data_IF_148446342995
#
_entry.id   IF_148446342995
#
_cell.length_a   1.000
_cell.length_b   1.000
_cell.length_c   1.000
_cell.angle_alpha   90.00
_cell.angle_beta   90.00
_cell.angle_gamma   90.00
#
_symmetry.space_group_name_H-M   'P 1'
#
loop_
_entity.id
_entity.type
_entity.pdbx_description
1 polymer ?
#
# COMPACT_ATOMS: atom_id res chain seq x y z
N UNK A 1 -4.64 12.40 -6.19
CA UNK A 1 -5.65 12.42 -7.83
C UNK A 1 -5.93 10.34 -7.86
N UNK A 2 -7.18 10.16 -8.15
CA UNK A 2 -8.00 8.93 -8.01
C UNK A 2 -7.61 8.12 -9.81
N UNK A 3 -6.85 6.62 -8.88
CA UNK A 3 -6.21 5.74 -9.51
C UNK A 3 -7.59 5.33 -10.88
N UNK A 4 -7.44 5.61 -12.04
CA UNK A 4 -7.97 5.13 -13.09
C UNK A 4 -7.52 4.08 -13.84
N UNK A 5 -8.40 2.97 -13.09
CA UNK A 5 -7.82 1.33 -12.97
C UNK A 5 -7.58 0.90 -14.82
N UNK A 6 -8.63 1.79 -15.53
CA UNK A 6 -8.65 1.35 -17.23
C UNK A 6 -7.40 1.71 -17.74
N UNK A 7 -6.04 2.53 -17.56
CA UNK A 7 -4.94 2.59 -17.87
C UNK A 7 -4.03 1.50 -17.44
N UNK A 8 -3.98 0.82 -16.81
CA UNK A 8 -3.50 -0.34 -16.10
C UNK A 8 -4.07 -1.59 -16.45
N UNK A 9 -4.92 -1.69 -17.17
CA UNK A 9 -6.41 -3.30 -17.08
C UNK A 9 -5.03 -4.49 -16.93
N UNK A 10 -4.05 -4.54 -18.26
CA UNK A 10 -3.55 -5.46 -18.70
C UNK A 10 -1.84 -5.45 -18.57
N UNK A 11 -1.98 -4.51 -17.48
CA UNK A 11 -0.33 -4.42 -16.74
C UNK A 11 -0.28 -5.68 -15.68
N UNK A 12 0.90 -6.23 -16.16
CA UNK A 12 1.18 -7.10 -14.73
C UNK A 12 1.73 -6.95 -13.75
N UNK A 13 1.79 -7.46 -12.61
CA UNK A 13 2.26 -7.46 -11.32
C UNK A 13 4.01 -7.00 -11.72
N UNK A 14 4.56 -7.69 -12.42
CA UNK A 14 6.11 -8.18 -12.59
C UNK A 14 6.53 -6.61 -13.46
N UNK A 15 5.49 -6.35 -14.56
CA UNK A 15 5.59 -5.59 -15.30
C UNK A 15 5.32 -3.96 -14.22
N UNK A 16 4.14 -3.82 -13.38
CA UNK A 16 4.44 -2.77 -12.25
C UNK A 16 5.23 -2.47 -11.38
N UNK A 17 6.28 -4.06 -11.19
CA UNK A 17 7.21 -3.52 -10.17
C UNK A 17 8.52 -3.31 -10.96
N UNK A 18 9.02 -3.37 -12.07
CA UNK A 18 10.15 -3.24 -13.10
C UNK A 18 9.85 -1.54 -13.37
N UNK A 19 8.35 -0.95 -13.27
CA UNK A 19 8.10 0.20 -13.97
C UNK A 19 8.32 0.99 -12.46
N UNK A 20 8.23 0.94 -10.97
CA UNK A 20 8.37 0.91 -9.98
C UNK A 20 9.70 1.48 -9.80
N UNK A 21 10.70 0.12 -10.70
CA UNK A 21 11.91 0.51 -10.32
C UNK A 21 12.87 1.37 -10.84
N UNK A 22 11.99 2.06 -12.54
CA UNK A 22 12.66 3.00 -12.87
C UNK A 22 11.81 4.22 -12.92
N UNK A 23 10.96 4.07 -12.47
CA UNK A 23 10.39 5.60 -11.91
C UNK A 23 11.19 5.62 -10.67
N UNK A 24 11.64 5.18 -9.94
CA UNK A 24 12.36 5.53 -8.21
C UNK A 24 13.66 5.66 -8.81
N UNK A 25 14.28 5.16 -9.70
CA UNK A 25 16.02 5.44 -10.25
C UNK A 25 15.93 6.85 -10.80
N UNK A 26 14.85 7.00 -11.81
CA UNK A 26 14.50 8.36 -12.07
C UNK A 26 14.67 9.43 -11.47
N UNK A 27 13.90 9.73 -10.11
CA UNK A 27 13.48 10.49 -9.57
C UNK A 27 14.02 10.61 -8.23
N UNK A 28 14.85 9.64 -8.09
CA UNK A 28 15.74 9.59 -6.12
C UNK A 28 15.01 8.92 -5.34
N UNK A 29 13.51 8.48 -5.92
CA UNK A 29 12.74 8.34 -4.44
C UNK A 29 13.25 6.56 -3.80
N UNK A 30 13.20 6.32 -3.01
CA UNK A 30 12.62 5.59 -2.10
C UNK A 30 11.57 5.08 -1.79
N UNK A 31 10.95 4.11 -2.02
CA UNK A 31 9.60 3.67 -1.26
C UNK A 31 9.74 1.95 -0.20
N UNK A 32 8.51 2.61 0.64
CA UNK A 32 8.25 1.21 1.45
C UNK A 32 6.95 1.34 1.34
N UNK A 33 6.22 -0.35 2.11
CA UNK A 33 5.22 -0.89 2.63
C UNK A 33 4.78 -1.16 3.30
N UNK A 34 3.47 -0.94 4.32
CA UNK A 34 2.65 -1.31 5.20
C UNK A 34 1.44 -2.22 5.04
N UNK A 35 1.69 -3.39 5.49
CA UNK A 35 0.92 -4.29 5.00
C UNK A 35 0.27 -5.09 5.78
N UNK A 36 -1.13 -5.35 5.84
CA UNK A 36 -2.00 -6.08 6.27
C UNK A 36 -2.61 -6.62 5.96
N UNK A 37 -3.63 -7.23 5.16
CA UNK A 37 -4.09 -8.08 4.34
C UNK A 37 -3.51 -8.84 2.87
N UNK A 38 -2.64 -7.95 2.49
CA UNK A 38 -1.34 -8.27 1.71
C UNK A 38 -0.69 -9.62 2.08
N UNK A 39 -0.26 -9.65 3.66
CA UNK A 39 0.37 -10.34 4.09
C UNK A 39 1.77 -10.41 3.22
N UNK A 40 2.92 -9.01 3.03
CA UNK A 40 3.96 -9.23 2.76
C UNK A 40 4.22 -9.16 0.65
N UNK A 41 3.31 -9.13 0.39
CA UNK A 41 2.93 -9.55 -1.57
C UNK A 41 3.72 -8.47 -2.29
N UNK A 42 3.16 -7.28 -1.17
CA UNK A 42 4.13 -5.77 -2.59
C UNK A 42 5.80 -5.65 -2.04
N UNK A 43 6.45 -5.57 -0.87
CA UNK A 43 7.31 -6.05 -1.04
C UNK A 43 7.73 -7.23 -1.47
N UNK A 44 7.42 -8.48 -1.59
CA UNK A 44 7.65 -9.66 -2.28
C UNK A 44 7.70 -8.84 -4.01
N UNK A 45 6.51 -8.24 -4.58
CA UNK A 45 6.95 -8.07 -5.92
C UNK A 45 7.79 -7.03 -6.12
N UNK A 46 8.10 -5.77 -5.62
CA UNK A 46 9.40 -5.39 -5.24
C UNK A 46 10.25 -5.99 -5.38
N UNK A 47 10.73 -6.48 -5.01
CA UNK A 47 12.20 -7.57 -4.57
C UNK A 47 11.97 -8.67 -5.36
N UNK A 48 11.43 -8.74 -6.17
CA UNK A 48 11.40 -9.68 -7.28
C UNK A 48 12.26 -9.08 -8.10
N UNK A 49 12.23 -7.51 -8.54
CA UNK A 49 13.41 -6.89 -9.33
C UNK A 49 14.63 -7.26 -8.93
N UNK A 50 14.95 -7.34 -9.84
CA UNK A 50 16.64 -7.33 -9.75
C UNK A 50 17.29 -5.81 -9.16
N UNK A 51 18.19 -5.42 -8.18
CA UNK A 51 18.53 -4.08 -8.28
C UNK A 51 17.28 -3.56 -6.90
N UNK A 52 16.82 -4.04 -7.07
CA UNK A 52 15.36 -3.33 -5.80
C UNK A 52 15.69 -2.65 -4.58
N UNK A 53 16.98 -3.26 -3.93
CA UNK A 53 17.92 -2.61 -2.62
C UNK A 53 18.23 -1.12 -3.26
N UNK A 54 18.69 -0.34 -4.23
CA UNK A 54 18.92 0.90 -4.71
C UNK A 54 17.49 1.22 -3.94
N UNK A 55 16.45 1.10 -4.22
CA UNK A 55 15.21 2.15 -4.08
C UNK A 55 14.54 1.56 -2.20
N UNK A 56 14.55 0.23 -2.02
CA UNK A 56 13.54 -0.54 -0.79
C UNK A 56 14.22 -0.95 -0.14
N UNK A 57 14.43 -0.87 0.93
CA UNK A 57 15.18 -0.70 2.44
C UNK A 57 14.44 -1.48 3.47
N UNK A 58 13.22 -1.50 3.13
CA UNK A 58 12.31 -1.93 4.55
C UNK A 58 10.53 -2.17 3.95
N UNK A 59 10.23 -2.72 4.15
CA UNK A 59 8.74 -3.77 4.39
C UNK A 59 8.20 -4.11 5.84
N UNK A 60 7.14 -3.26 6.01
CA UNK A 60 6.45 -3.81 7.29
C UNK A 60 5.11 -4.96 6.99
N UNK A 61 4.95 -6.02 7.83
CA UNK A 61 3.73 -7.26 7.62
C UNK A 61 3.22 -6.53 9.02
N UNK A 62 2.35 -5.98 9.29
CA UNK A 62 2.01 -5.50 10.45
C UNK A 62 0.16 -6.06 10.26
N UNK A 63 0.22 -7.34 10.79
CA UNK A 63 -1.14 -7.70 10.42
C UNK A 63 -1.89 -8.33 11.43
N UNK A 64 -1.68 -8.20 13.19
CA UNK A 64 -2.45 -8.10 14.26
C UNK A 64 -2.29 -6.06 14.71
N UNK A 65 -3.31 -5.88 15.33
CA UNK A 65 -3.62 -4.49 15.86
C UNK A 65 -2.17 -4.17 16.73
N UNK A 66 -1.96 -4.71 17.75
CA UNK A 66 -0.70 -4.51 18.36
C UNK A 66 0.57 -4.21 17.50
N UNK A 67 0.31 -5.27 16.60
CA UNK A 67 1.72 -5.11 15.32
C UNK A 67 2.04 -3.69 14.48
N UNK A 68 0.46 -3.22 14.28
CA UNK A 68 0.32 -1.89 13.87
C UNK A 68 0.83 -0.98 14.98
N UNK A 69 0.25 -0.65 16.19
CA UNK A 69 0.59 -0.09 16.99
C UNK A 69 2.45 0.29 16.95
N UNK A 70 2.89 -0.98 17.63
CA UNK A 70 4.12 -1.13 18.23
C UNK A 70 5.16 -0.90 16.46
N UNK A 71 5.06 -0.88 15.46
CA UNK A 71 6.30 -0.96 14.24
C UNK A 71 5.98 0.03 13.45
N UNK A 72 4.17 0.49 13.40
CA UNK A 72 3.90 1.72 12.97
C UNK A 72 3.14 3.41 13.52
N UNK A 73 3.20 2.60 14.76
CA UNK A 73 2.80 4.10 15.67
C UNK A 73 1.35 4.49 15.52
N UNK A 74 0.63 3.25 14.92
CA UNK A 74 -1.25 3.48 15.01
C UNK A 74 -1.50 3.32 15.77
N UNK A 75 -2.22 4.59 16.78
CA UNK A 75 -2.93 4.78 17.71
C UNK A 75 -3.58 3.92 18.51
N UNK A 76 -3.73 3.41 19.26
CA UNK A 76 -5.04 2.73 20.45
C UNK A 76 -6.45 3.05 19.44
N UNK A 77 -6.46 4.51 20.12
CA UNK A 77 -7.77 5.41 19.98
C UNK A 77 -8.08 5.55 18.46
N UNK A 78 -7.65 5.18 17.57
CA UNK A 78 -7.17 5.28 16.07
C UNK A 78 -7.99 3.84 15.51
N UNK A 79 -7.78 2.61 16.57
CA UNK A 79 -7.98 1.08 16.31
C UNK A 79 -9.15 1.15 16.81
N UNK A 80 -9.12 1.80 18.23
CA UNK A 80 -10.65 1.74 18.82
C UNK A 80 -12.25 2.46 18.51
N UNK A 81 -11.53 3.19 17.59
CA UNK A 81 -12.34 4.37 17.17
C UNK A 81 -13.44 3.86 15.77
N UNK A 82 -12.29 3.78 14.76
CA UNK A 82 -12.44 3.13 13.21
C UNK A 82 -11.99 1.63 12.79
N UNK A 83 -11.97 1.30 13.96
CA UNK A 83 -10.94 -0.10 13.28
C UNK A 83 -9.67 -0.06 12.40
N UNK A 84 -8.93 -1.49 12.21
CA UNK A 84 -7.84 -1.55 11.03
C UNK A 84 -7.95 -1.72 9.69
N UNK A 85 -9.82 -1.80 9.32
CA UNK A 85 -9.92 -1.50 7.78
C UNK A 85 -10.26 0.32 7.94
N UNK A 86 -9.77 1.24 7.95
CA UNK A 86 -10.06 2.73 7.81
C UNK A 86 -8.92 3.58 7.26
N UNK A 87 -9.70 4.40 6.59
CA UNK A 87 -8.75 5.85 6.20
C UNK A 87 -7.89 6.01 6.64
N UNK A 88 -7.90 6.34 8.50
CA UNK A 88 -7.63 6.84 9.25
C UNK A 88 -6.10 5.71 9.70
N UNK A 89 -7.09 4.31 9.74
CA UNK A 89 -5.30 3.47 10.14
C UNK A 89 -4.56 3.48 9.01
N UNK A 90 -5.31 3.37 7.59
CA UNK A 90 -3.63 3.24 6.81
C UNK A 90 -3.32 4.36 7.02
N UNK A 91 -3.52 5.66 7.12
CA UNK A 91 -2.90 6.90 6.83
C UNK A 91 -1.33 6.80 8.05
N UNK A 92 -2.46 6.27 8.94
CA UNK A 92 -1.00 6.34 10.31
C UNK A 92 -0.14 4.86 10.05
N UNK A 93 -0.53 4.31 9.28
CA UNK A 93 0.32 2.99 8.84
C UNK A 93 1.19 3.45 8.12
N UNK A 94 1.22 4.30 6.79
CA UNK A 94 2.22 4.40 5.93
C UNK A 94 2.80 5.90 6.53
N UNK A 95 2.12 6.61 7.31
CA UNK A 95 3.45 7.48 7.96
C UNK A 95 3.89 7.41 8.74
N UNK A 96 3.91 5.97 9.36
CA UNK A 96 4.43 5.42 10.49
C UNK A 96 6.31 4.59 9.50
N UNK A 97 5.72 3.81 8.69
CA UNK A 97 6.31 3.23 8.05
C UNK A 97 7.32 3.93 7.24
N UNK A 98 6.72 5.87 6.98
CA UNK A 98 7.80 6.47 6.08
C UNK A 98 8.72 7.16 7.20
N UNK A 99 8.23 7.33 8.52
CA UNK A 99 9.27 7.75 9.10
C UNK A 99 10.33 6.71 9.71
N UNK A 100 9.69 5.42 10.11
CA UNK A 100 10.88 4.35 10.34
C UNK A 100 11.98 4.41 9.55
N UNK A 101 11.69 3.91 7.98
CA UNK A 101 12.23 3.54 7.01
C UNK A 101 13.21 4.77 6.62
N UNK A 102 12.69 6.07 6.32
CA UNK A 102 13.33 6.91 6.12
C UNK A 102 12.79 7.32 4.08
N UNK A 103 12.13 5.75 3.68
CA UNK A 103 11.34 6.28 2.46
C UNK A 103 10.51 7.34 2.17
N UNK A 104 10.96 7.89 0.98
CA UNK A 104 10.17 9.18 0.69
C UNK A 104 8.81 9.01 0.19
N UNK A 105 8.35 8.08 -0.29
CA UNK A 105 7.04 7.76 -0.39
C UNK A 105 6.35 6.28 0.35
N UNK A 106 5.52 6.19 0.10
CA UNK A 106 4.90 4.58 0.83
C UNK A 106 3.26 4.56 0.27
N UNK A 107 3.29 3.20 0.59
CA UNK A 107 1.78 2.37 0.55
C UNK A 107 1.54 1.70 1.86
N UNK A 108 0.25 2.17 2.33
CA UNK A 108 -0.40 1.34 3.66
C UNK A 108 -1.50 0.62 3.18
N UNK A 109 -1.59 -0.61 3.46
CA UNK A 109 -3.21 -1.52 2.92
C UNK A 109 -3.38 -2.31 4.17
N UNK A 110 -4.87 -2.11 4.09
CA UNK A 110 -5.87 -2.84 5.18
C UNK A 110 -7.01 -3.28 4.64
N UNK A 111 -7.57 -4.34 5.03
CA UNK A 111 -8.71 -4.72 4.36
C UNK A 111 -9.18 -6.27 4.93
N UNK A 112 -10.27 -6.79 4.06
CA UNK A 112 -11.23 -7.47 4.24
C UNK A 112 -11.18 -8.18 3.13
N UNK A 113 -9.71 -9.45 3.03
CA UNK A 113 -9.99 -10.73 2.28
C UNK A 113 -11.01 -11.61 1.65
N UNK A 114 -11.64 -11.72 3.30
CA UNK A 114 -12.61 -13.03 3.26
C UNK A 114 -11.94 -14.59 3.30
N UNK A 115 -12.74 -15.51 3.52
CA UNK A 115 -14.48 -15.58 3.27
C UNK A 115 -15.32 -15.13 4.48
N UNK A 116 -14.57 -14.94 5.58
CA UNK A 116 -14.91 -14.29 6.81
C UNK A 116 -14.75 -12.77 6.91
N UNK A 117 -15.06 -12.20 8.50
CA UNK A 117 -14.31 -10.88 8.88
C UNK A 117 -15.18 -9.77 7.84
N UNK A 118 -16.14 -9.98 7.31
CA UNK A 118 -17.19 -8.61 6.98
C UNK A 118 -18.05 -8.27 7.37
N UNK A 119 -18.45 -6.92 7.35
CA UNK A 119 -19.59 -6.53 8.06
C UNK A 119 -20.42 -5.45 6.69
N UNK A 120 -21.28 -5.06 7.18
CA UNK A 120 -22.63 -4.75 6.19
C UNK A 120 -21.91 -3.09 5.90
N UNK A 121 -20.74 -2.28 7.09
CA UNK A 121 -20.60 -1.27 6.42
C UNK A 121 -18.93 -1.37 5.58
N UNK A 122 -18.48 -2.79 6.04
CA UNK A 122 -17.08 -3.26 5.59
C UNK A 122 -16.97 -4.60 5.05
N UNK A 123 -18.22 -4.87 3.80
CA UNK A 123 -18.12 -6.32 3.23
C UNK A 123 -16.72 -6.70 2.92
N UNK A 124 -16.23 -8.05 2.76
CA UNK A 124 -15.81 -9.18 2.07
C UNK A 124 -15.33 -8.38 0.54
N UNK A 125 -13.94 -7.86 0.68
CA UNK A 125 -13.28 -7.19 -0.60
C UNK A 125 -13.02 -5.83 -0.08
N UNK A 126 -13.73 -5.27 0.87
CA UNK A 126 -12.78 -3.75 1.28
C UNK A 126 -11.94 -3.53 1.65
N UNK A 127 -11.11 -3.29 0.78
CA UNK A 127 -9.62 -2.64 1.28
C UNK A 127 -9.71 -1.22 0.90
N UNK A 128 -8.76 -0.54 1.83
CA UNK A 128 -8.31 0.42 2.08
C UNK A 128 -6.89 0.79 1.74
N UNK A 129 -6.89 1.83 1.25
CA UNK A 129 -4.87 2.00 0.75
C UNK A 129 -4.90 3.34 1.51
N UNK A 130 -3.61 3.80 1.54
CA UNK A 130 -2.79 4.96 1.66
C UNK A 130 -1.37 5.10 1.00
N UNK A 131 -1.31 6.19 0.39
CA UNK A 131 -0.03 6.35 -0.56
C UNK A 131 0.51 7.60 0.08
N UNK A 132 1.88 8.16 0.25
CA UNK A 132 2.24 9.62 0.79
C UNK A 132 3.43 8.87 1.68
N UNK A 133 3.83 10.43 2.48
CA UNK A 133 5.09 10.28 2.97
C UNK A 133 4.42 9.96 4.60
N UNK A 134 5.10 10.78 5.32
CA UNK A 134 5.07 11.16 6.92
C UNK A 134 4.33 12.18 7.07
N UNK A 135 4.02 13.14 6.14
CA UNK A 135 3.37 14.31 6.32
C UNK A 135 1.74 14.45 5.59
N UNK A 136 2.16 13.91 4.27
CA UNK A 136 0.98 14.63 3.27
C UNK A 136 0.40 12.37 2.98
N UNK A 137 -0.69 12.10 3.08
CA UNK A 137 -1.35 11.07 2.11
C UNK A 137 -2.55 11.21 1.59
N UNK A 138 -2.97 10.49 0.58
CA UNK A 138 -4.08 10.34 -0.24
C UNK A 138 -4.46 8.78 -0.10
N UNK A 139 -5.74 8.89 0.46
CA UNK A 139 -6.04 8.07 0.85
C UNK A 139 -7.76 7.22 -0.39
N UNK A 140 -7.64 6.00 -0.38
CA UNK A 140 -8.96 5.46 -1.23
C UNK A 140 -9.33 4.31 -0.56
N UNK A 141 -10.37 4.03 -0.87
CA UNK A 141 -11.64 2.84 -0.82
C UNK A 141 -11.68 2.19 -1.79
N UNK A 142 -11.39 0.62 -1.77
CA UNK A 142 -12.03 0.00 -3.12
C UNK A 142 -12.81 -1.28 -2.36
N UNK A 143 -13.55 -1.64 -3.60
CA UNK A 143 -14.49 -2.82 -3.18
C UNK A 143 -13.36 -4.10 -4.27
N UNK A 144 -13.05 -4.82 -3.93
CA UNK A 144 -12.41 -5.86 -4.67
C UNK A 144 -13.05 -6.99 -4.54
N UNK A 145 -13.54 -7.04 -5.75
CA UNK A 145 -14.36 -8.86 -6.05
C UNK A 145 -13.54 -10.49 -6.04
N UNK A 146 -13.89 -11.34 -5.66
CA UNK A 146 -13.49 -12.36 -5.92
C UNK A 146 -12.88 -13.04 -4.56
N UNK A 147 -12.36 -13.98 -4.46
CA UNK A 147 -12.05 -15.02 -3.53
C UNK A 147 -10.75 -14.15 -2.73
N UNK A 148 -10.33 -14.94 -1.49
CA UNK A 148 -9.29 -14.19 -1.02
C UNK A 148 -8.08 -14.10 -1.53
N UNK A 149 -7.77 -15.20 -2.21
CA UNK A 149 -6.60 -14.94 -2.83
C UNK A 149 -6.75 -13.85 -4.13
N UNK A 150 -8.37 -13.49 -5.09
CA UNK A 150 -7.91 -12.99 -5.78
C UNK A 150 -7.86 -11.17 -5.10
N UNK A 151 -8.58 -10.90 -3.80
CA UNK A 151 -8.34 -9.76 -3.44
C UNK A 151 -7.12 -9.54 -2.76
N UNK A 152 -6.51 -10.40 -2.45
CA UNK A 152 -5.03 -10.03 -1.87
C UNK A 152 -4.18 -9.79 -3.06
N UNK A 153 -4.10 -10.37 -4.34
CA UNK A 153 -3.29 -9.87 -5.97
C UNK A 153 -4.11 -8.58 -6.22
N UNK A 154 -5.34 -8.35 -6.22
CA UNK A 154 -5.58 -6.91 -6.83
C UNK A 154 -5.52 -5.88 -6.05
N UNK A 155 -5.56 -6.30 -4.65
CA UNK A 155 -4.86 -5.16 -3.54
C UNK A 155 -3.14 -5.02 -3.90
N UNK A 156 -2.65 -6.18 -4.05
CA UNK A 156 -0.78 -6.16 -4.38
C UNK A 156 -1.04 -4.97 -5.57
N UNK A 157 -1.68 -4.86 -6.66
CA UNK A 157 -1.68 -4.52 -8.10
C UNK A 157 -1.89 -3.19 -8.01
N UNK A 158 -2.95 -2.44 -7.00
CA UNK A 158 -3.48 -1.50 -7.01
C UNK A 158 -2.46 -1.01 -6.15
N UNK A 159 -1.71 -1.47 -5.05
CA UNK A 159 -0.41 -0.72 -4.11
C UNK A 159 0.71 -0.38 -4.81
N UNK A 160 0.80 -1.12 -5.95
CA UNK A 160 1.72 -0.64 -7.18
C UNK A 160 1.40 0.17 -8.15
N UNK A 161 0.56 0.17 -8.67
CA UNK A 161 -0.05 1.16 -9.48
C UNK A 161 0.41 2.61 -8.85
N UNK A 162 -0.51 3.03 -7.57
CA UNK A 162 -0.73 3.88 -6.62
C UNK A 162 0.96 4.33 -6.66
N UNK A 163 2.20 3.82 -6.51
CA UNK A 163 3.36 4.21 -6.09
C UNK A 163 3.77 4.77 -7.72
N UNK A 164 3.52 4.14 -8.67
CA UNK A 164 4.12 4.30 -9.92
C UNK A 164 2.99 5.75 -10.23
N UNK A 165 2.04 5.81 -10.46
CA UNK A 165 1.50 6.70 -10.82
C UNK A 165 1.53 8.11 -9.65
N UNK A 166 2.06 7.96 -8.66
CA UNK A 166 2.71 9.31 -8.11
C UNK A 166 4.31 9.49 -8.31
N UNK A 167 4.85 8.62 -8.47
CA UNK A 167 6.14 8.90 -9.09
C UNK A 167 6.43 9.35 -10.13
N UNK A 168 5.65 8.82 -11.54
CA UNK A 168 5.47 9.68 -12.81
C UNK A 168 4.61 10.31 -13.07
N UNK A 169 3.45 10.98 -11.86
CA UNK A 169 3.14 12.04 -12.22
C UNK A 169 3.59 13.43 -11.23
N UNK A 170 4.67 13.19 -10.96
CA UNK A 170 5.42 13.92 -10.19
C UNK A 170 6.62 14.67 -11.14
N UNK A 171 7.35 13.39 -12.18
CA UNK A 171 8.07 13.81 -13.17
C UNK A 171 7.59 15.16 -14.41
N UNK A 172 6.02 14.71 -14.50
CA UNK A 172 5.21 15.89 -14.91
C UNK A 172 5.22 17.47 -14.70
N UNK A 173 5.79 17.69 -13.70
CA UNK A 173 5.59 19.35 -13.18
C UNK A 173 6.28 19.94 -12.88
N UNK A 174 7.86 19.64 -13.91
CA UNK A 174 8.84 20.73 -14.01
C UNK A 174 8.44 21.91 -15.49
#
# INVERSE_FOLDING_TARGET
>A
MAITLEEWRDVSVDALAERLGKACRATGASVTAAESCTGGGVASAITDVAGSSDYFETGYVAYANSAKQRLLGVREATLATHGAVSAETVREMVAGACRDSGATLGVAISGVAGPGGGSADKPVGTVWFAWGDDRAQEVERHHLPGTRGEVRRAAVRMALIGLVARLEGESGRD
#
